data_IF_336423216057
#
_entry.id   IF_336423216057
#
_cell.length_a   1.000
_cell.length_b   1.000
_cell.length_c   1.000
_cell.angle_alpha   90.00
_cell.angle_beta   90.00
_cell.angle_gamma   90.00
#
_symmetry.space_group_name_H-M   'P 1'
#
loop_
_entity.id
_entity.type
_entity.pdbx_description
1 polymer ?
#
# COMPACT_ATOMS: atom_id res chain seq x y z
N UNK A 1 8.90 2.07 -11.77
CA UNK A 1 9.58 2.69 -10.97
C UNK A 1 9.15 1.63 -9.49
N UNK A 2 9.95 0.98 -8.98
CA UNK A 2 9.61 0.51 -7.75
C UNK A 2 10.23 0.04 -6.48
N UNK A 3 9.66 -0.42 -5.16
CA UNK A 3 10.48 -0.69 -4.01
C UNK A 3 11.00 -1.55 -3.91
N UNK A 4 12.26 -1.90 -3.49
CA UNK A 4 13.18 -2.87 -3.07
C UNK A 4 13.10 -2.85 -1.54
N UNK A 5 12.75 -3.41 -0.89
CA UNK A 5 13.09 -3.72 0.68
C UNK A 5 14.48 -4.13 0.72
N UNK A 6 15.67 -3.48 1.41
CA UNK A 6 17.10 -4.01 1.39
C UNK A 6 17.09 -4.49 3.31
N UNK A 7 16.32 -3.76 4.34
CA UNK A 7 16.28 -4.08 5.75
C UNK A 7 15.43 -3.66 6.33
N UNK A 8 15.50 -4.16 7.90
CA UNK A 8 14.50 -3.85 8.73
C UNK A 8 15.16 -3.34 9.93
N UNK A 9 14.60 -2.61 10.69
CA UNK A 9 15.65 -2.43 12.04
C UNK A 9 14.89 -1.97 13.22
N UNK A 10 14.76 -2.42 14.30
CA UNK A 10 13.66 -2.09 15.50
C UNK A 10 14.84 -0.84 15.92
N UNK A 11 14.02 0.34 16.27
CA UNK A 11 14.65 1.12 17.22
C UNK A 11 13.69 1.75 17.78
N UNK A 12 13.58 1.56 19.06
CA UNK A 12 13.06 1.66 20.56
C UNK A 12 11.46 0.84 20.57
N UNK A 13 10.38 1.62 20.34
CA UNK A 13 9.08 1.51 20.17
C UNK A 13 8.72 1.21 18.27
N UNK A 14 9.39 1.04 17.78
CA UNK A 14 8.99 1.55 16.17
C UNK A 14 9.92 0.83 15.62
N UNK A 15 9.66 0.07 14.05
CA UNK A 15 10.74 -0.40 13.12
C UNK A 15 10.70 0.51 11.87
N UNK A 16 11.99 0.96 11.80
CA UNK A 16 12.68 1.42 10.27
C UNK A 16 12.09 0.06 9.50
N UNK A 17 11.65 0.56 8.31
CA UNK A 17 12.05 -0.17 7.01
C UNK A 17 12.77 0.18 5.89
N UNK A 18 13.72 -0.04 5.51
CA UNK A 18 14.46 0.32 4.39
C UNK A 18 14.74 0.10 2.97
N UNK A 19 14.22 0.89 2.31
CA UNK A 19 14.12 0.69 0.13
C UNK A 19 14.69 1.20 -0.48
N UNK A 20 15.46 0.79 -1.56
CA UNK A 20 16.12 1.23 -2.35
C UNK A 20 14.86 1.24 -3.58
N UNK A 21 15.14 2.47 -4.08
CA UNK A 21 13.59 2.99 -5.30
C UNK A 21 14.54 3.21 -6.50
N UNK A 22 14.27 2.08 -7.00
CA UNK A 22 14.56 1.22 -8.60
C UNK A 22 13.33 1.85 -9.82
N UNK A 23 14.04 3.14 -10.44
CA UNK A 23 13.01 3.65 -11.63
C UNK A 23 13.78 2.73 -13.30
N UNK A 24 14.09 1.80 -13.30
CA UNK A 24 14.42 0.74 -14.94
C UNK A 24 13.10 1.41 -15.73
N UNK A 25 13.56 1.15 -17.25
CA UNK A 25 12.74 1.92 -17.88
C UNK A 25 12.44 3.23 -18.27
N UNK A 26 12.90 4.17 -17.64
CA UNK A 26 12.99 5.51 -17.77
C UNK A 26 13.86 6.30 -18.70
N UNK A 27 13.40 7.18 -19.56
CA UNK A 27 14.48 7.68 -20.12
C UNK A 27 15.50 8.48 -19.61
N UNK A 28 16.43 8.51 -19.97
CA UNK A 28 17.83 8.66 -19.12
C UNK A 28 18.16 10.58 -19.19
N UNK A 29 17.80 10.64 -20.66
CA UNK A 29 17.66 12.28 -20.77
C UNK A 29 16.66 13.20 -20.25
N UNK A 30 15.97 12.99 -19.61
CA UNK A 30 15.18 13.76 -18.69
C UNK A 30 15.57 14.31 -17.50
N UNK A 31 14.76 15.20 -16.96
CA UNK A 31 15.14 15.45 -15.49
C UNK A 31 14.23 15.30 -15.13
N UNK A 32 13.84 14.58 -13.15
CA UNK A 32 13.00 14.59 -12.88
C UNK A 32 12.70 14.99 -11.24
N UNK A 33 11.68 15.62 -11.06
CA UNK A 33 11.21 16.15 -9.53
C UNK A 33 10.80 15.12 -8.81
N UNK A 34 10.88 14.01 -7.56
CA UNK A 34 10.38 13.00 -6.54
C UNK A 34 9.42 14.10 -5.67
N UNK A 35 8.81 13.11 -5.44
CA UNK A 35 7.65 13.35 -4.82
C UNK A 35 6.89 12.57 -3.93
N UNK A 36 7.02 12.35 -2.38
CA UNK A 36 6.20 11.64 -1.26
C UNK A 36 4.99 12.03 -1.22
N UNK A 37 3.88 10.77 -0.83
CA UNK A 37 2.81 11.12 -0.25
C UNK A 37 2.46 9.88 1.08
N UNK A 38 2.31 9.92 2.62
CA UNK A 38 2.08 9.14 2.94
C UNK A 38 -0.01 9.41 3.03
N UNK A 39 -0.70 9.28 4.01
CA UNK A 39 -1.77 9.19 4.50
C UNK A 39 -2.49 10.45 4.85
N UNK A 40 -1.51 11.37 5.35
CA UNK A 40 -1.83 12.73 5.89
C UNK A 40 -2.07 13.91 4.92
N UNK A 41 -2.28 13.19 3.30
CA UNK A 41 -2.25 13.99 2.25
C UNK A 41 -1.31 15.48 1.72
N UNK A 42 -0.44 15.46 2.58
CA UNK A 42 0.26 16.41 2.27
C UNK A 42 1.58 15.75 1.22
N UNK A 43 1.76 16.46 -0.15
CA UNK A 43 2.27 15.60 -1.15
C UNK A 43 4.14 17.06 -1.17
N UNK A 44 4.68 16.76 -0.49
CA UNK A 44 6.10 17.48 -0.28
C UNK A 44 6.66 16.99 -1.74
N UNK A 45 7.44 17.89 -2.08
CA UNK A 45 8.44 17.63 -3.14
C UNK A 45 9.56 17.01 -2.09
N UNK A 46 10.24 15.74 -2.36
CA UNK A 46 11.72 15.53 -1.70
C UNK A 46 12.90 16.15 -1.54
N UNK A 47 12.82 17.30 -2.74
CA UNK A 47 13.95 18.37 -3.05
C UNK A 47 14.88 17.73 -4.09
N UNK A 48 15.58 18.80 -5.17
CA UNK A 48 16.42 18.30 -6.09
C UNK A 48 15.62 18.30 -6.84
N UNK A 49 16.30 17.89 -8.19
CA UNK A 49 15.94 17.20 -9.65
C UNK A 49 16.89 16.04 -9.58
N UNK A 50 16.64 15.32 -10.54
CA UNK A 50 17.14 14.35 -10.34
C UNK A 50 17.16 13.02 -11.98
N UNK A 51 18.10 12.13 -12.13
CA UNK A 51 18.50 11.92 -13.38
C UNK A 51 18.57 10.09 -13.30
N UNK A 52 17.77 9.56 -14.19
CA UNK A 52 17.86 8.12 -13.74
C UNK A 52 19.11 7.50 -14.71
N UNK A 53 20.24 6.49 -14.10
CA UNK A 53 21.20 6.12 -14.76
C UNK A 53 21.34 4.72 -15.56
N UNK A 54 21.82 4.47 -16.03
CA UNK A 54 21.72 2.87 -16.58
C UNK A 54 21.63 1.70 -15.91
N UNK A 55 21.86 1.66 -14.65
CA UNK A 55 21.08 1.01 -13.20
C UNK A 55 19.86 0.66 -12.87
N UNK A 56 19.02 2.33 -13.51
CA UNK A 56 18.03 2.09 -12.90
C UNK A 56 17.43 3.43 -11.88
N UNK A 57 18.73 3.56 -11.08
CA UNK A 57 19.20 4.15 -9.65
C UNK A 57 18.62 5.73 -10.42
N UNK A 58 18.47 6.54 -9.01
CA UNK A 58 18.19 8.01 -9.28
C UNK A 58 19.76 8.78 -8.74
N UNK A 59 19.79 9.84 -9.76
CA UNK A 59 21.15 10.32 -9.10
C UNK A 59 20.58 11.71 -8.88
N UNK A 60 21.70 12.75 -7.77
CA UNK A 60 21.26 14.35 -8.35
C UNK A 60 21.50 14.76 -9.34
N UNK A 61 21.16 15.60 -10.36
CA UNK A 61 21.09 16.36 -11.50
C UNK A 61 22.67 17.22 -11.26
N UNK A 62 22.54 17.78 -10.29
CA UNK A 62 23.26 18.89 -9.86
C UNK A 62 25.06 17.87 -9.06
N UNK A 63 24.86 17.08 -8.14
CA UNK A 63 26.11 16.58 -7.59
C UNK A 63 26.21 15.50 -7.79
N UNK A 64 25.61 14.79 -8.71
CA UNK A 64 25.43 13.42 -9.29
C UNK A 64 25.44 11.83 -8.29
N UNK A 65 25.16 12.59 -6.57
CA UNK A 65 25.33 11.55 -5.84
C UNK A 65 23.76 10.75 -6.22
N UNK A 66 23.79 9.77 -5.69
CA UNK A 66 23.02 8.60 -5.77
C UNK A 66 21.89 9.09 -4.82
N UNK A 67 20.24 8.96 -4.72
CA UNK A 67 19.47 8.88 -3.82
C UNK A 67 19.26 7.97 -3.29
N UNK A 68 19.91 8.00 -1.65
CA UNK A 68 20.18 7.11 -0.90
C UNK A 68 18.77 6.67 -0.45
N UNK A 69 18.93 5.49 0.68
CA UNK A 69 17.82 4.57 1.15
C UNK A 69 16.43 5.87 1.59
N UNK A 70 15.17 5.12 1.10
CA UNK A 70 14.17 6.08 1.86
C UNK A 70 14.04 5.08 2.95
N UNK A 71 14.25 5.60 4.13
CA UNK A 71 13.74 4.82 5.43
C UNK A 71 12.33 5.36 5.96
N UNK A 72 11.42 4.04 6.19
CA UNK A 72 10.15 4.64 6.23
C UNK A 72 10.16 4.58 8.39
N UNK A 73 9.41 5.18 8.73
CA UNK A 73 9.83 5.20 10.27
C UNK A 73 8.18 5.33 10.68
N UNK A 74 7.55 4.52 11.49
CA UNK A 74 6.20 4.67 12.39
C UNK A 74 5.11 4.74 10.89
N UNK A 75 5.07 3.85 10.69
CA UNK A 75 4.13 3.34 9.72
C UNK A 75 3.05 2.95 10.37
N UNK A 76 2.19 2.93 10.03
CA UNK A 76 1.12 1.92 10.93
C UNK A 76 0.99 0.66 9.88
N UNK A 77 -0.03 -0.68 10.45
CA UNK A 77 -0.24 -1.89 9.32
C UNK A 77 -1.04 -1.47 8.41
N UNK A 78 -0.70 -1.43 7.05
CA UNK A 78 -1.65 -1.53 5.83
C UNK A 78 -1.60 0.00 5.42
N UNK A 79 -0.73 0.87 6.23
CA UNK A 79 -0.40 2.02 5.60
C UNK A 79 0.11 2.15 4.26
N UNK A 80 -0.03 3.40 2.91
CA UNK A 80 0.47 3.18 2.03
C UNK A 80 1.77 4.47 2.18
N UNK A 81 2.86 3.85 1.67
CA UNK A 81 3.62 4.95 0.92
C UNK A 81 3.76 5.45 -0.60
N UNK A 82 3.49 6.36 -0.74
CA UNK A 82 3.28 6.35 -2.17
C UNK A 82 4.04 7.68 -2.58
N UNK A 83 5.24 7.40 -3.80
CA UNK A 83 6.15 8.30 -4.75
C UNK A 83 5.98 8.48 -6.07
N UNK A 84 6.43 9.69 -6.88
CA UNK A 84 5.87 10.18 -7.78
C UNK A 84 7.06 10.71 -8.49
N UNK A 85 7.71 9.92 -9.49
CA UNK A 85 9.24 10.93 -10.14
C UNK A 85 8.05 11.42 -11.43
N UNK A 86 8.22 12.92 -11.37
CA UNK A 86 7.43 13.75 -12.79
C UNK A 86 8.76 14.23 -13.09
N UNK A 87 9.10 14.07 -14.96
CA UNK A 87 9.83 14.93 -15.25
C UNK A 87 8.92 16.41 -15.26
N UNK A 88 10.22 16.63 -15.70
CA UNK A 88 10.27 18.51 -15.31
C UNK A 88 9.41 19.26 -16.51
N UNK A 89 9.46 18.56 -18.16
CA UNK A 89 8.68 19.01 -19.10
C UNK A 89 7.07 18.61 -18.54
N UNK A 90 6.98 18.05 -17.61
CA UNK A 90 5.44 17.11 -17.45
C UNK A 90 4.96 16.07 -18.12
N UNK A 91 5.84 15.84 -19.40
CA UNK A 91 5.41 14.47 -20.70
C UNK A 91 5.40 12.83 -19.75
N UNK A 92 5.94 12.83 -18.36
CA UNK A 92 6.20 11.44 -17.74
C UNK A 92 5.73 11.78 -16.84
N UNK A 93 5.10 11.00 -15.91
CA UNK A 93 5.23 11.15 -14.62
C UNK A 93 4.70 9.19 -14.71
N UNK A 94 5.82 8.32 -13.46
CA UNK A 94 5.69 7.62 -12.91
C UNK A 94 5.66 7.28 -11.40
N UNK A 95 5.01 6.42 -11.04
CA UNK A 95 4.60 6.18 -9.46
C UNK A 95 4.70 4.77 -9.36
N UNK A 96 4.89 4.66 -7.64
CA UNK A 96 5.37 3.43 -7.18
C UNK A 96 4.79 3.67 -5.64
N UNK A 97 3.88 2.51 -5.05
CA UNK A 97 3.20 2.11 -4.06
C UNK A 97 4.34 1.25 -3.04
N UNK A 98 4.42 1.48 -1.84
CA UNK A 98 4.90 0.06 -1.07
C UNK A 98 4.12 0.71 0.49
N UNK A 99 3.62 -0.55 0.91
CA UNK A 99 3.00 -0.96 2.44
C UNK A 99 4.03 -1.87 3.60
N UNK A 100 4.71 -0.49 4.11
CA UNK A 100 5.69 -1.21 5.24
C UNK A 100 5.37 -2.13 5.78
N UNK A 101 4.12 -2.56 6.52
CA UNK A 101 3.51 -3.38 7.17
C UNK A 101 2.20 -3.66 6.67
N UNK A 102 2.24 -4.85 5.56
CA UNK A 102 1.07 -5.21 5.05
C UNK A 102 -0.43 -5.48 5.98
N UNK A 103 -1.19 -5.47 5.89
CA UNK A 103 -2.42 -6.29 6.00
C UNK A 103 -2.68 -7.61 5.21
N UNK A 104 -2.60 -8.52 4.61
CA UNK A 104 -2.51 -9.54 4.01
C UNK A 104 -3.07 -10.71 4.27
N UNK A 105 -3.60 -12.25 3.39
CA UNK A 105 -3.73 -13.18 4.09
C UNK A 105 -3.89 -14.20 2.56
N UNK A 106 -3.19 -15.17 2.25
CA UNK A 106 -3.37 -15.97 1.51
C UNK A 106 -3.37 -17.21 1.62
N UNK A 107 -4.56 -17.76 1.09
CA UNK A 107 -5.37 -18.92 1.04
C UNK A 107 -4.35 -20.35 0.65
N UNK A 108 -4.06 -21.61 1.25
CA UNK A 108 -3.51 -22.67 0.20
C UNK A 108 -3.47 -23.17 -1.52
N UNK A 109 -4.87 -22.23 -1.81
CA UNK A 109 -5.15 -22.37 -2.99
C UNK A 109 -4.77 -21.32 -3.88
N UNK A 110 -3.88 -20.39 -3.52
CA UNK A 110 -3.39 -18.77 -4.16
C UNK A 110 -4.67 -17.76 -4.04
N UNK A 111 -5.28 -17.62 -3.48
CA UNK A 111 -6.25 -16.51 -3.43
C UNK A 111 -5.75 -15.60 -2.18
N UNK A 112 -6.25 -14.52 -2.36
CA UNK A 112 -5.16 -13.41 -1.54
C UNK A 112 -6.47 -12.01 -1.18
N UNK A 113 -6.31 -12.10 -0.02
CA UNK A 113 -6.95 -10.53 0.39
C UNK A 113 -5.78 -9.38 0.77
N UNK A 114 -5.80 -8.21 0.47
CA UNK A 114 -5.13 -7.66 0.40
C UNK A 114 -6.17 -6.24 1.18
N UNK A 115 -5.83 -5.34 2.77
CA UNK A 115 -6.30 -4.51 3.16
C UNK A 115 -4.99 -3.51 3.09
N UNK A 116 -5.51 -2.23 2.47
CA UNK A 116 -4.96 -1.00 2.67
C UNK A 116 -5.98 0.25 3.27
N UNK A 117 -4.81 0.76 4.24
CA UNK A 117 -5.19 2.25 4.93
C UNK A 117 -5.63 3.04 4.02
N UNK A 118 -6.95 3.59 4.13
CA UNK A 118 -7.27 5.09 3.02
C UNK A 118 -7.41 5.96 4.02
N UNK A 119 -8.15 5.99 5.42
CA UNK A 119 -8.58 6.87 5.82
C UNK A 119 -7.33 7.54 7.03
N UNK A 120 -7.01 8.59 6.99
CA UNK A 120 -5.97 8.96 7.90
C UNK A 120 -6.27 8.95 9.68
N UNK A 121 -7.90 8.41 9.46
CA UNK A 121 -8.32 8.27 11.32
C UNK A 121 -8.77 6.75 11.12
N UNK A 122 -8.29 5.87 10.43
CA UNK A 122 -8.58 4.40 10.70
C UNK A 122 -9.37 3.70 10.31
N UNK A 123 -10.55 4.23 10.08
CA UNK A 123 -11.78 3.98 9.75
C UNK A 123 -12.12 3.66 8.17
N UNK A 124 -11.34 3.89 7.53
CA UNK A 124 -11.23 3.38 6.03
C UNK A 124 -10.52 2.98 5.56
N UNK A 125 -10.77 1.36 4.75
CA UNK A 125 -10.05 0.55 4.48
C UNK A 125 -9.81 0.52 2.17
N UNK A 126 -9.41 -0.07 1.82
CA UNK A 126 -9.28 -0.53 0.63
C UNK A 126 -9.28 -1.78 1.02
N UNK A 127 -9.94 -2.75 0.56
CA UNK A 127 -10.23 -3.81 0.11
C UNK A 127 -10.01 -4.91 -1.14
N UNK A 128 -8.84 -5.70 -1.28
CA UNK A 128 -8.38 -6.09 -2.84
C UNK A 128 -8.40 -7.71 -2.48
N UNK A 129 -9.21 -8.27 -3.40
CA UNK A 129 -8.89 -10.00 -3.88
C UNK A 129 -8.30 -10.16 -5.11
N UNK A 130 -7.06 -10.96 -4.92
CA UNK A 130 -6.99 -11.61 -6.20
C UNK A 130 -6.88 -13.23 -6.30
N UNK A 131 -6.95 -13.61 -7.34
CA UNK A 131 -6.62 -15.04 -7.27
C UNK A 131 -7.89 -15.77 -7.94
N UNK A 132 -8.85 -15.07 -7.50
CA UNK A 132 -10.06 -16.05 -7.67
C UNK A 132 -10.57 -16.10 -8.68
N UNK A 133 -11.87 -17.24 -9.45
CA UNK A 133 -12.15 -17.86 -10.96
C UNK A 133 -12.41 -16.43 -11.13
N UNK A 134 -12.01 -15.90 -12.72
CA UNK A 134 -12.54 -14.74 -13.31
C UNK A 134 -13.87 -14.91 -13.76
N UNK A 135 -14.80 -13.39 -13.47
CA UNK A 135 -16.06 -13.57 -13.11
C UNK A 135 -16.70 -14.07 -12.43
N UNK A 136 -16.47 -14.91 -11.12
CA UNK A 136 -17.35 -15.99 -10.32
C UNK A 136 -18.01 -14.55 -9.21
N UNK A 137 -18.86 -14.93 -8.31
CA UNK A 137 -19.42 -14.38 -7.79
C UNK A 137 -18.76 -14.78 -5.99
N UNK A 138 -18.17 -13.47 -5.58
CA UNK A 138 -17.12 -14.01 -3.86
C UNK A 138 -18.21 -13.45 -3.11
N UNK A 139 -18.07 -14.27 -1.94
CA UNK A 139 -19.21 -13.81 -0.62
C UNK A 139 -18.42 -13.36 0.09
N UNK A 140 -18.50 -11.99 0.19
CA UNK A 140 -17.79 -11.68 1.41
C UNK A 140 -18.22 -11.25 2.65
N UNK A 141 -17.74 -11.76 3.62
CA UNK A 141 -18.41 -11.89 5.02
C UNK A 141 -17.62 -10.77 5.96
N UNK A 142 -17.76 -10.06 6.85
CA UNK A 142 -17.38 -9.41 7.84
C UNK A 142 -17.67 -9.26 9.14
N UNK A 143 -16.78 -9.46 9.86
CA UNK A 143 -17.47 -9.07 11.68
C UNK A 143 -16.53 -7.85 12.19
N UNK A 144 -17.05 -7.06 12.92
CA UNK A 144 -15.99 -5.93 13.54
C UNK A 144 -17.00 -5.75 14.76
N UNK A 145 -16.84 -6.03 16.06
CA UNK A 145 -17.04 -6.15 17.10
C UNK A 145 -18.81 -7.08 17.14
N UNK A 146 -19.59 -6.73 17.40
CA UNK A 146 -20.79 -7.35 17.30
C UNK A 146 -21.92 -7.30 15.70
N UNK A 147 -20.95 -6.49 15.16
CA UNK A 147 -21.59 -6.39 13.73
C UNK A 147 -21.44 -7.19 12.38
N UNK A 148 -21.93 -7.49 11.82
CA UNK A 148 -21.78 -8.79 10.63
C UNK A 148 -22.21 -7.69 9.17
N UNK A 149 -21.86 -8.00 8.55
CA UNK A 149 -22.05 -7.39 7.08
C UNK A 149 -21.55 -8.95 5.98
N UNK A 150 -22.52 -9.12 5.50
CA UNK A 150 -22.32 -9.84 3.71
C UNK A 150 -22.79 -8.81 2.44
N UNK A 151 -21.88 -9.07 2.07
CA UNK A 151 -22.05 -8.79 0.43
C UNK A 151 -21.71 -9.50 -0.58
N UNK A 152 -21.67 -9.38 -1.58
CA UNK A 152 -21.21 -10.04 -2.79
C UNK A 152 -20.86 -9.27 -4.25
N UNK A 153 -19.27 -9.72 -4.03
CA UNK A 153 -18.32 -8.96 -5.28
C UNK A 153 -18.00 -10.01 -6.46
N UNK A 154 -18.11 -9.34 -7.63
CA UNK A 154 -17.63 -10.00 -8.53
C UNK A 154 -16.47 -9.48 -9.29
N UNK A 155 -15.46 -11.13 -9.27
CA UNK A 155 -13.99 -11.17 -9.77
C UNK A 155 -14.12 -10.49 -11.14
N UNK A 156 -13.83 -9.68 -11.32
CA UNK A 156 -13.11 -9.43 -13.10
C UNK A 156 -12.34 -10.86 -13.50
N UNK A 157 -12.45 -9.97 -15.36
CA UNK A 157 -11.55 -11.03 -16.12
C UNK A 157 -9.98 -11.63 -15.66
N UNK A 158 -10.11 -11.10 -14.93
CA UNK A 158 -8.31 -11.55 -14.01
C UNK A 158 -8.37 -12.00 -12.39
N UNK A 159 -9.32 -12.56 -12.61
CA UNK A 159 -9.97 -12.91 -11.01
C UNK A 159 -9.43 -11.93 -9.97
N UNK A 160 -10.05 -10.75 -10.05
CA UNK A 160 -9.99 -9.81 -8.85
C UNK A 160 -10.71 -8.87 -8.43
N UNK A 161 -10.92 -8.71 -7.44
CA UNK A 161 -11.92 -7.42 -6.95
C UNK A 161 -11.41 -6.63 -6.10
N UNK A 162 -11.55 -5.22 -6.28
CA UNK A 162 -11.58 -4.03 -5.24
C UNK A 162 -12.73 -3.50 -4.59
N UNK A 163 -12.70 -2.39 -3.00
CA UNK A 163 -13.81 -2.26 -2.89
C UNK A 163 -13.79 -0.88 -1.98
N UNK A 164 -14.19 -0.04 -1.59
CA UNK A 164 -13.83 0.77 0.28
C UNK A 164 -14.81 -0.23 0.85
N UNK A 165 -14.01 0.24 2.15
CA UNK A 165 -15.09 -0.70 3.45
C UNK A 165 -14.38 0.17 4.69
N UNK A 166 -15.61 0.26 5.02
CA UNK A 166 -15.08 0.93 6.54
C UNK A 166 -16.11 -0.28 7.92
N UNK A 167 -15.32 -0.65 8.09
CA UNK A 167 -15.56 -1.94 9.47
C UNK A 167 -16.05 -0.65 10.92
N UNK A 168 -16.24 0.39 10.86
CA UNK A 168 -16.42 1.54 12.20
C UNK A 168 -17.61 1.23 12.49
N UNK A 169 -17.76 0.86 13.58
CA UNK A 169 -19.25 0.73 14.68
C UNK A 169 -19.30 1.60 15.52
N UNK A 170 -20.38 2.63 14.87
CA UNK A 170 -21.02 3.63 16.18
C UNK A 170 -21.10 3.43 17.43
N UNK A 171 -20.22 3.98 18.04
CA UNK A 171 -19.98 4.24 19.79
C UNK A 171 -18.50 3.88 20.07
N UNK A 172 -18.10 3.28 18.96
CA UNK A 172 -16.46 3.02 19.47
C UNK A 172 -15.38 3.58 18.68
N UNK A 173 -14.61 4.29 19.28
CA UNK A 173 -13.32 4.76 18.00
C UNK A 173 -12.38 3.75 18.08
N UNK A 174 -12.80 2.10 18.29
CA UNK A 174 -11.27 1.63 17.69
C UNK A 174 -12.18 0.09 17.71
N UNK A 175 -11.29 -1.16 17.05
CA UNK A 175 -12.31 -2.24 17.24
C UNK A 175 -11.30 -3.13 16.15
N UNK A 176 -11.12 -4.39 16.22
CA UNK A 176 -11.11 -5.41 15.43
C UNK A 176 -12.07 -5.75 14.37
N UNK A 177 -11.88 -5.97 13.06
CA UNK A 177 -12.66 -6.85 12.00
C UNK A 177 -11.77 -8.12 11.68
N UNK A 178 -12.54 -8.75 11.64
CA UNK A 178 -12.18 -10.22 10.21
C UNK A 178 -12.86 -10.05 9.69
N UNK A 179 -12.43 -10.58 8.30
CA UNK A 179 -12.93 -10.27 7.06
C UNK A 179 -12.29 -11.81 6.42
N UNK A 180 -14.00 -12.80 5.79
CA UNK A 180 -13.53 -13.60 4.98
C UNK A 180 -14.08 -13.34 3.90
N UNK A 181 -13.11 -13.44 2.38
CA UNK A 181 -13.69 -13.53 1.01
C UNK A 181 -13.84 -15.33 0.90
N UNK A 182 -14.81 -16.09 -0.26
CA UNK A 182 -15.36 -16.86 -0.65
C UNK A 182 -15.43 -17.09 -1.70
N UNK A 183 -14.93 -17.45 -2.57
CA UNK A 183 -14.93 -18.09 -4.00
C UNK A 183 -14.92 -19.32 -4.34
N UNK A 184 -15.58 -19.77 -5.50
CA UNK A 184 -15.71 -21.05 -6.34
C UNK A 184 -14.51 -22.07 -5.43
N UNK A 185 -13.38 -21.79 -5.31
CA UNK A 185 -12.22 -22.84 -5.35
C UNK A 185 -11.49 -22.52 -4.30
N UNK A 186 -11.36 -20.97 -3.04
CA UNK A 186 -10.78 -20.65 -2.21
C UNK A 186 -11.41 -20.00 -1.54
N UNK A 187 -10.57 -19.90 0.35
CA UNK A 187 -11.43 -19.01 1.16
C UNK A 187 -10.09 -18.16 1.28
N UNK A 188 -10.56 -17.12 1.69
CA UNK A 188 -9.33 -16.41 2.54
C UNK A 188 -9.63 -15.56 3.99
N UNK A 189 -9.05 -15.64 4.85
CA UNK A 189 -9.65 -14.69 5.84
C UNK A 189 -8.35 -13.78 6.18
N UNK A 190 -8.63 -12.40 6.31
CA UNK A 190 -7.74 -11.26 6.85
C UNK A 190 -8.41 -10.95 8.35
N UNK A 191 -7.77 -10.20 9.45
CA UNK A 191 -7.74 -9.51 10.73
C UNK A 191 -7.06 -8.58 10.51
N UNK A 192 -7.68 -7.16 11.28
CA UNK A 192 -6.82 -5.83 11.17
C UNK A 192 -8.01 -4.91 12.44
N UNK A 193 -7.02 -4.05 12.94
CA UNK A 193 -7.80 -3.26 13.95
C UNK A 193 -8.39 -1.81 13.03
N UNK A 194 -9.42 -1.24 13.37
CA UNK A 194 -9.62 0.23 12.75
C UNK A 194 -9.46 1.24 13.75
N UNK A 195 -10.18 2.60 13.65
CA UNK A 195 -10.28 3.13 14.44
C UNK A 195 -8.83 4.06 14.88
N UNK A 196 -8.67 4.04 16.32
CA UNK A 196 -7.25 4.98 17.24
C UNK A 196 -6.48 3.40 17.41
N UNK A 197 -6.66 2.15 17.09
CA UNK A 197 -5.66 1.49 17.26
C UNK A 197 -5.48 0.58 15.70
N UNK A 198 -5.73 1.49 14.47
CA UNK A 198 -5.45 0.83 13.23
C UNK A 198 -3.84 1.99 13.22
N UNK A 199 -4.29 3.04 13.59
CA UNK A 199 -3.71 4.10 13.17
C UNK A 199 -2.02 3.90 14.56
N UNK A 200 -1.49 2.80 14.91
CA UNK A 200 -0.39 2.51 15.49
C UNK A 200 0.74 2.49 14.75
N UNK A 201 2.05 3.13 15.49
CA UNK A 201 3.06 2.95 14.75
C UNK A 201 3.71 1.64 15.11
N UNK A 202 4.38 0.50 13.83
CA UNK A 202 4.52 -0.53 13.91
C UNK A 202 6.02 -0.80 14.43
#
# INVERSE_FOLDING_TARGET
MDFKEIGRRKEENITAVSYDLIASGMPRNKVYQLWAMGLSNQVPTLGGDYVVETSGRLVSNETREPLGDVILRAFSRGEPYRMALIAADKTIAVFAKVIPFPIEAESSSGCRLIVELVGSDGQIFSVKGKGFVPGEEVSFESQSLEEELKLVRRASIKGTFDFIYAPAVIGYESGRCKVKATGERCQVVVEFDWGSAAIRPQ
#
